data_IF_517494739623
#
_entry.id   IF_517494739623
#
_cell.length_a   1.000
_cell.length_b   1.000
_cell.length_c   1.000
_cell.angle_alpha   90.00
_cell.angle_beta   90.00
_cell.angle_gamma   90.00
#
_symmetry.space_group_name_H-M   'P 1'
#
loop_
_entity.id
_entity.type
_entity.pdbx_description
1 polymer ?
#
# COMPACT_ATOMS: atom_id res chain seq x y z
N UNK A 1 -2.58 16.90 4.34
CA UNK A 1 -2.18 15.66 4.11
C UNK A 1 -3.75 14.94 3.95
N UNK A 2 -3.51 13.53 3.16
CA UNK A 2 -4.40 12.94 2.51
C UNK A 2 -4.37 11.72 3.59
N UNK A 3 -5.35 11.64 4.20
CA UNK A 3 -6.26 10.59 5.08
C UNK A 3 -6.76 9.16 4.54
N UNK A 4 -6.63 8.38 5.32
CA UNK A 4 -7.47 6.75 4.55
C UNK A 4 -8.95 7.07 4.50
N UNK A 5 -9.29 6.40 3.28
CA UNK A 5 -11.12 6.21 2.78
C UNK A 5 -11.44 5.99 3.95
N UNK A 6 -13.34 6.44 4.27
CA UNK A 6 -13.60 5.81 5.17
C UNK A 6 -14.83 4.87 4.18
N UNK A 7 -14.98 3.92 4.49
CA UNK A 7 -16.66 2.88 3.74
C UNK A 7 -17.44 3.05 5.04
N UNK A 8 -18.59 2.58 5.06
CA UNK A 8 -19.48 2.03 5.81
C UNK A 8 -20.46 1.07 4.73
N UNK A 9 -20.95 -0.09 6.29
CA UNK A 9 -20.93 -1.51 5.50
C UNK A 9 -22.30 -1.17 4.29
N UNK A 10 -23.29 0.11 3.90
CA UNK A 10 -24.37 0.37 3.17
C UNK A 10 -23.90 0.74 1.95
N UNK A 11 -22.65 1.48 1.75
CA UNK A 11 -22.07 1.99 1.01
C UNK A 11 -21.35 1.04 -0.25
N UNK A 12 -21.82 0.27 -0.93
CA UNK A 12 -21.43 -0.68 -1.57
C UNK A 12 -19.40 -1.22 -1.82
N UNK A 13 -19.26 -2.32 -1.80
CA UNK A 13 -17.75 -2.62 -1.49
C UNK A 13 -16.86 -2.65 -2.40
N UNK A 14 -17.17 -1.79 -3.99
CA UNK A 14 -16.31 -1.86 -5.06
C UNK A 14 -14.86 -1.21 -4.58
N UNK A 15 -13.79 -1.85 -5.19
CA UNK A 15 -12.65 -1.55 -4.77
C UNK A 15 -12.18 -0.27 -5.25
N UNK A 16 -11.93 0.53 -4.40
CA UNK A 16 -10.60 1.61 -4.28
C UNK A 16 -9.28 1.61 -4.37
N UNK A 17 -8.78 1.93 -4.63
CA UNK A 17 -7.52 1.92 -4.41
C UNK A 17 -6.54 3.10 -4.37
N UNK A 18 -5.52 3.79 -3.33
CA UNK A 18 -4.99 4.61 -2.86
C UNK A 18 -3.64 4.26 -2.35
N UNK A 19 -2.64 5.28 -3.14
CA UNK A 19 -1.46 4.79 -2.37
C UNK A 19 -0.61 6.05 -1.77
N UNK A 20 -0.81 5.90 -0.48
CA UNK A 20 -0.46 7.13 0.35
C UNK A 20 1.57 6.95 0.73
N UNK A 21 1.62 8.08 0.04
CA UNK A 21 3.39 8.38 0.43
C UNK A 21 4.03 8.85 1.77
N UNK A 22 5.14 8.16 2.67
CA UNK A 22 5.11 9.07 3.87
C UNK A 22 7.11 8.59 3.56
N UNK A 23 7.38 9.89 3.87
CA UNK A 23 8.89 10.09 3.79
C UNK A 23 9.41 11.20 4.80
N UNK A 24 10.74 10.76 5.02
CA UNK A 24 11.34 11.16 6.06
C UNK A 24 11.23 12.53 6.86
N UNK A 25 10.75 13.22 5.25
CA UNK A 25 10.38 15.05 5.12
C UNK A 25 9.16 15.30 5.80
N UNK A 26 8.01 14.19 5.99
CA UNK A 26 6.69 13.94 6.11
C UNK A 26 6.01 12.63 6.72
N UNK A 27 6.49 12.37 8.06
CA UNK A 27 6.11 11.30 8.87
C UNK A 27 4.71 10.93 9.29
N UNK A 28 4.14 11.88 8.94
CA UNK A 28 2.43 12.03 9.69
C UNK A 28 2.02 12.96 8.46
N UNK A 29 2.46 12.78 7.42
CA UNK A 29 1.55 13.55 6.16
C UNK A 29 1.56 12.95 5.26
N UNK A 30 0.32 11.91 4.84
CA UNK A 30 0.44 11.12 3.39
C UNK A 30 0.02 11.63 2.45
N UNK A 31 1.30 11.91 0.99
CA UNK A 31 0.96 12.62 0.28
C UNK A 31 0.22 11.34 -0.90
N UNK A 32 -0.82 11.79 -1.58
CA UNK A 32 -1.78 10.88 -2.21
C UNK A 32 -0.81 10.67 -4.04
N UNK A 33 -0.30 9.44 -3.83
CA UNK A 33 0.73 9.05 -5.79
C UNK A 33 -0.04 8.20 -6.17
N UNK A 34 -0.86 8.53 -7.25
CA UNK A 34 -1.47 7.73 -7.97
C UNK A 34 -1.33 7.58 -9.73
N UNK A 35 -0.53 8.58 -10.18
CA UNK A 35 -0.17 8.42 -11.22
C UNK A 35 1.27 8.84 -11.59
N UNK A 36 2.37 8.60 -12.34
CA UNK A 36 3.46 8.60 -12.67
C UNK A 36 4.14 10.45 -12.43
N UNK A 37 3.35 11.57 -13.05
CA UNK A 37 3.43 12.88 -12.64
C UNK A 37 2.93 13.45 -11.15
N UNK A 38 2.17 12.49 -10.73
CA UNK A 38 2.09 12.63 -8.83
C UNK A 38 3.21 11.97 -8.43
N UNK A 39 3.81 11.21 -9.03
CA UNK A 39 4.97 10.31 -8.04
C UNK A 39 6.20 11.07 -8.27
N UNK A 40 6.26 11.90 -9.21
CA UNK A 40 7.59 12.52 -10.04
C UNK A 40 7.53 14.07 -8.67
N UNK A 41 6.21 14.93 -8.80
CA UNK A 41 6.13 15.80 -8.37
C UNK A 41 5.64 15.93 -6.90
N UNK A 42 6.22 14.68 -6.72
CA UNK A 42 6.10 13.84 -4.81
C UNK A 42 7.41 14.21 -4.08
N UNK A 43 6.83 14.27 -2.64
CA UNK A 43 8.60 13.70 -1.99
C UNK A 43 8.93 12.30 -2.35
N UNK A 44 8.41 11.79 -3.26
CA UNK A 44 9.21 10.25 -3.48
C UNK A 44 10.80 10.21 -3.83
N UNK A 45 11.34 9.18 -3.35
CA UNK A 45 12.84 9.69 -3.69
C UNK A 45 13.19 8.32 -4.00
N UNK A 46 13.58 8.05 -5.45
CA UNK A 46 14.28 6.35 -6.30
C UNK A 46 15.39 5.91 -5.96
N UNK A 47 16.02 6.68 -4.97
CA UNK A 47 17.32 6.49 -4.39
C UNK A 47 17.12 5.48 -3.60
N UNK A 48 15.98 5.70 -2.31
CA UNK A 48 16.17 5.04 -1.25
C UNK A 48 14.98 3.66 -1.67
N UNK A 49 15.03 3.06 -0.39
CA UNK A 49 14.19 1.45 -0.24
C UNK A 49 13.00 2.03 -0.30
N UNK A 50 11.95 0.99 -0.92
CA UNK A 50 10.21 1.40 -0.59
C UNK A 50 9.71 0.65 0.41
N UNK A 51 9.29 0.72 1.31
CA UNK A 51 8.42 0.07 2.18
C UNK A 51 6.68 0.04 2.10
N UNK A 52 5.99 -1.17 1.75
CA UNK A 52 4.79 -1.48 0.96
C UNK A 52 3.73 -1.73 1.88
N UNK A 53 2.81 -0.94 2.56
CA UNK A 53 2.53 -1.34 3.73
C UNK A 53 0.82 -1.67 3.38
N UNK A 54 0.27 -2.85 3.58
CA UNK A 54 -1.14 -3.59 2.89
C UNK A 54 -1.87 -4.13 4.07
N UNK A 55 -2.60 -3.14 4.70
CA UNK A 55 -3.97 -3.75 5.17
C UNK A 55 -4.80 -5.44 5.63
N UNK A 56 -5.73 -5.73 6.19
CA UNK A 56 -6.06 -6.71 6.01
C UNK A 56 -7.66 -6.03 5.96
N UNK A 57 -8.67 -7.13 6.41
CA UNK A 57 -10.74 -7.05 6.29
C UNK A 57 -10.75 -5.68 6.77
N UNK A 58 -11.66 -5.00 6.74
CA UNK A 58 -11.87 -3.75 7.72
C UNK A 58 -13.85 -3.98 7.71
N UNK A 59 -13.99 -4.76 8.61
CA UNK A 59 -15.38 -4.93 9.26
C UNK A 59 -16.20 -3.37 9.11
N UNK A 60 -15.86 -2.72 9.69
CA UNK A 60 -16.28 -1.33 10.25
C UNK A 60 -16.04 -0.26 9.05
N UNK A 61 -15.34 -0.69 7.73
CA UNK A 61 -14.50 0.45 7.10
C UNK A 61 -14.43 1.90 7.75
N UNK A 62 -12.83 1.59 8.82
CA UNK A 62 -12.20 2.57 9.42
C UNK A 62 -10.80 2.30 8.95
N UNK A 63 -10.29 3.43 9.12
CA UNK A 63 -8.61 2.94 8.74
C UNK A 63 -8.11 1.83 9.96
N UNK A 64 -7.60 1.38 9.51
CA UNK A 64 -6.39 0.79 10.43
C UNK A 64 -5.42 1.42 11.55
N UNK A 65 -5.64 1.87 12.67
CA UNK A 65 -5.57 2.52 13.68
C UNK A 65 -3.56 2.42 13.65
N UNK A 66 -3.32 1.22 13.35
CA UNK A 66 -1.80 0.79 13.57
C UNK A 66 -1.01 1.45 12.43
N UNK A 67 -1.40 1.45 11.05
CA UNK A 67 -0.46 1.83 10.28
C UNK A 67 0.15 3.21 10.65
N UNK A 68 -0.62 4.34 10.90
CA UNK A 68 0.05 5.52 11.52
C UNK A 68 1.61 4.75 12.29
N UNK A 69 1.61 4.15 13.30
CA UNK A 69 2.52 3.62 14.55
C UNK A 69 3.54 3.17 13.41
N UNK A 70 3.24 2.31 12.31
CA UNK A 70 3.56 1.87 11.59
C UNK A 70 4.74 2.45 11.28
N UNK A 71 4.51 3.22 9.91
CA UNK A 71 4.93 4.52 9.32
C UNK A 71 5.76 5.10 9.93
N UNK A 72 5.44 5.53 10.98
CA UNK A 72 6.37 6.80 11.97
C UNK A 72 7.76 4.90 12.75
N UNK A 73 7.40 4.04 12.88
CA UNK A 73 8.12 3.69 13.83
C UNK A 73 9.23 2.93 12.09
N UNK A 74 9.22 2.51 11.13
CA UNK A 74 9.72 2.64 10.02
C UNK A 74 10.87 3.80 9.44
N UNK A 75 9.95 4.60 9.76
CA UNK A 75 11.15 5.88 9.32
C UNK A 75 11.86 6.50 10.47
N UNK A 76 11.44 6.48 11.67
CA UNK A 76 12.29 6.41 12.71
C UNK A 76 13.46 6.11 12.76
N UNK A 77 13.68 4.46 12.05
CA UNK A 77 14.69 3.41 11.87
C UNK A 77 15.99 3.79 10.79
N UNK A 78 15.24 4.06 9.64
CA UNK A 78 15.55 4.55 8.24
C UNK A 78 15.18 5.32 7.40
N UNK A 79 15.97 5.87 6.82
CA UNK A 79 15.57 7.36 5.48
C UNK A 79 14.89 6.27 4.44
N UNK A 80 13.14 6.10 4.22
CA UNK A 80 12.66 5.01 3.41
C UNK A 80 11.45 6.23 2.70
N UNK A 81 11.31 5.11 1.56
CA UNK A 81 9.72 5.81 0.82
C UNK A 81 8.81 4.89 1.63
N UNK A 82 8.01 5.04 2.84
CA UNK A 82 6.62 4.25 3.22
C UNK A 82 5.26 4.30 2.13
N UNK A 83 4.84 3.48 1.72
CA UNK A 83 3.52 3.67 0.56
C UNK A 83 2.50 2.64 1.31
N UNK A 84 1.43 3.72 2.43
CA UNK A 84 0.28 2.70 2.91
C UNK A 84 -0.83 3.21 1.97
N UNK A 85 -0.72 1.43 1.42
CA UNK A 85 -2.23 0.89 0.12
C UNK A 85 -3.40 0.82 1.11
N UNK A 86 -4.44 2.04 0.82
CA UNK A 86 -6.06 1.88 1.44
C UNK A 86 -6.96 1.66 0.43
N UNK A 87 -7.48 0.44 0.81
CA UNK A 87 -8.07 -0.17 0.20
C UNK A 87 -9.35 0.01 1.09
N UNK A 88 -9.44 0.44 1.70
CA UNK A 88 -10.58 0.49 2.73
C UNK A 88 -12.52 0.05 2.36
N UNK A 89 -12.32 0.88 1.12
CA UNK A 89 -13.62 0.40 0.46
C UNK A 89 -13.58 -0.92 -0.23
N UNK A 90 -12.75 -1.60 -0.57
CA UNK A 90 -12.51 -2.77 -1.37
C UNK A 90 -12.53 -4.14 0.18
N UNK A 91 -12.33 -3.44 1.20
CA UNK A 91 -12.10 -4.24 2.75
C UNK A 91 -13.42 -4.61 3.61
N UNK A 92 -13.90 -3.56 3.32
CA UNK A 92 -15.88 -3.51 3.98
C UNK A 92 -16.71 -4.47 3.84
N UNK A 93 -17.33 -4.85 4.13
CA UNK A 93 -18.57 -5.42 4.26
C UNK A 93 -18.41 -6.85 4.87
N UNK A 94 -19.00 -7.66 3.68
CA UNK A 94 -18.90 -9.16 4.08
C UNK A 94 -17.48 -9.58 3.80
N UNK A 95 -16.97 -10.67 4.40
CA UNK A 95 -15.71 -11.24 4.30
C UNK A 95 -15.55 -11.78 3.05
N UNK A 96 -16.23 -12.49 2.51
CA UNK A 96 -16.43 -13.41 0.46
C UNK A 96 -16.35 -12.05 0.08
N UNK A 97 -16.82 -10.87 0.14
CA UNK A 97 -16.46 -9.71 -1.12
C UNK A 97 -15.18 -9.52 -0.53
N UNK A 98 -14.60 -8.95 0.20
CA UNK A 98 -13.55 -8.52 0.43
C UNK A 98 -12.39 -9.62 -0.20
N UNK A 99 -12.59 -11.02 -0.03
CA UNK A 99 -11.66 -11.54 -0.43
C UNK A 99 -11.65 -11.34 -2.10
N UNK A 100 -12.85 -11.33 -2.44
CA UNK A 100 -13.03 -11.52 -4.48
C UNK A 100 -12.58 -9.97 -4.61
N UNK A 101 -12.05 -9.08 -3.82
CA UNK A 101 -11.51 -8.03 -4.03
C UNK A 101 -9.53 -8.18 -4.09
N UNK A 102 -9.27 -9.03 -3.63
CA UNK A 102 -8.17 -9.52 -3.03
C UNK A 102 -6.86 -9.55 -4.37
N UNK A 103 -7.35 -9.85 -5.64
CA UNK A 103 -7.13 -10.26 -7.09
C UNK A 103 -6.19 -8.93 -7.83
N UNK A 104 -7.83 -8.00 -7.63
CA UNK A 104 -7.72 -6.78 -8.64
C UNK A 104 -7.20 -5.73 -7.70
N UNK A 105 -6.89 -5.81 -6.56
CA UNK A 105 -6.51 -5.10 -5.52
C UNK A 105 -4.66 -5.07 -5.91
N UNK A 106 -4.07 -6.64 -5.94
CA UNK A 106 -3.06 -7.41 -6.38
C UNK A 106 -2.32 -6.79 -7.91
N UNK A 107 -2.88 -6.61 -8.43
CA UNK A 107 -3.25 -6.05 -9.74
C UNK A 107 -2.64 -4.52 -10.03
N UNK A 108 -3.47 -3.92 -8.90
CA UNK A 108 -3.46 -2.09 -8.77
C UNK A 108 -2.44 -1.78 -8.06
N UNK A 109 -1.73 -2.70 -7.28
CA UNK A 109 -0.30 -2.60 -6.47
C UNK A 109 0.54 -2.84 -7.55
N UNK A 110 0.48 -3.89 -8.26
CA UNK A 110 1.72 -4.53 -9.49
C UNK A 110 2.03 -3.71 -10.35
N UNK A 111 0.49 -2.95 -10.52
CA UNK A 111 1.10 -1.62 -11.67
C UNK A 111 1.13 -0.48 -10.90
N UNK A 112 1.50 -0.16 -9.77
CA UNK A 112 2.03 1.03 -9.51
C UNK A 112 3.26 0.30 -9.26
N UNK A 113 3.79 -0.56 -8.96
CA UNK A 113 5.43 -1.43 -8.72
C UNK A 113 5.77 -0.89 -9.59
N UNK A 114 5.50 -1.16 -11.34
CA UNK A 114 5.67 -1.17 -12.33
C UNK A 114 5.93 0.13 -12.79
N UNK A 115 5.32 1.08 -12.21
CA UNK A 115 5.31 2.65 -12.35
C UNK A 115 6.89 3.12 -11.55
N UNK A 116 7.38 2.71 -10.21
CA UNK A 116 8.05 3.23 -9.47
C UNK A 116 9.41 2.41 -10.32
N UNK A 117 9.34 1.11 -10.48
CA UNK A 117 10.56 0.38 -11.52
C UNK A 117 11.01 1.15 -12.83
N UNK A 118 10.07 1.56 -13.36
CA UNK A 118 9.94 2.54 -14.79
C UNK A 118 10.70 3.83 -14.18
N UNK A 119 10.85 4.51 -13.04
CA UNK A 119 11.60 5.14 -12.39
C UNK A 119 12.67 5.59 -11.49
N UNK A 120 13.26 4.48 -12.22
CA UNK A 120 14.49 3.35 -11.37
C UNK A 120 14.85 2.83 -10.03
N UNK A 121 13.58 2.44 -9.72
CA UNK A 121 13.57 1.75 -8.31
C UNK A 121 14.03 0.44 -8.67
N UNK A 122 14.99 -0.11 -7.72
CA UNK A 122 15.34 -1.27 -8.09
C UNK A 122 14.48 -2.32 -7.11
N UNK A 123 13.62 -3.47 -8.11
CA UNK A 123 12.78 -4.52 -7.68
C UNK A 123 13.41 -4.97 -5.70
N UNK A 124 14.85 -5.01 -5.93
CA UNK A 124 15.31 -5.95 -5.28
C UNK A 124 15.43 -5.04 -3.87
N UNK A 125 14.90 -3.70 -3.91
CA UNK A 125 14.76 -2.25 -2.92
C UNK A 125 13.23 -2.25 -2.60
N UNK A 126 12.37 -3.45 -3.10
CA UNK A 126 11.07 -3.30 -2.28
C UNK A 126 10.75 -4.22 -1.58
N UNK A 127 10.00 -3.78 -0.60
CA UNK A 127 9.62 -4.44 0.86
C UNK A 127 8.30 -4.58 0.87
N UNK A 128 7.34 -5.43 0.68
CA UNK A 128 6.00 -5.83 1.17
C UNK A 128 5.49 -6.06 2.97
N UNK A 129 4.93 -5.17 3.11
CA UNK A 129 4.44 -5.84 4.53
C UNK A 129 2.94 -6.20 4.51
N UNK A 130 2.39 -7.44 4.29
CA UNK A 130 1.30 -7.15 4.66
C UNK A 130 0.38 -8.00 5.81
N UNK A 131 -0.87 -7.79 6.29
CA UNK A 131 -1.51 -8.33 7.65
C UNK A 131 -2.53 -8.68 6.99
N UNK A 132 -3.46 -9.38 7.33
CA UNK A 132 -4.44 -10.60 7.08
C UNK A 132 -4.45 -11.04 6.00
N UNK A 133 -5.41 -10.42 5.01
CA UNK A 133 -5.53 -10.23 3.52
C UNK A 133 -4.46 -9.70 3.04
N UNK A 134 -3.93 -8.31 3.35
CA UNK A 134 -2.94 -7.78 3.03
C UNK A 134 -2.13 -8.85 2.72
N UNK A 135 -1.59 -9.90 3.73
CA UNK A 135 -0.07 -10.99 3.51
C UNK A 135 -0.59 -11.68 2.32
N UNK A 136 -1.76 -11.93 1.86
CA UNK A 136 -2.52 -12.94 0.46
C UNK A 136 -2.05 -12.02 -0.55
N UNK A 137 -2.34 -10.52 -0.54
CA UNK A 137 -2.22 -9.94 -1.82
C UNK A 137 -0.47 -9.39 -1.73
N UNK A 138 0.23 -9.32 -0.81
CA UNK A 138 1.33 -9.37 -0.75
C UNK A 138 1.68 -10.36 -2.01
N UNK A 139 1.37 -11.43 -1.38
CA UNK A 139 1.85 -13.10 -2.17
C UNK A 139 1.92 -12.88 -3.97
N UNK A 140 0.59 -12.20 -3.93
CA UNK A 140 -0.03 -12.25 -5.14
C UNK A 140 0.86 -11.55 -5.78
N UNK A 141 1.14 -10.01 -5.22
CA UNK A 141 1.90 -9.13 -6.20
C UNK A 141 3.20 -9.94 -6.48
N UNK A 142 3.98 -10.44 -5.30
CA UNK A 142 4.99 -11.12 -5.20
C UNK A 142 5.06 -12.12 -6.75
N UNK A 143 4.01 -13.27 -7.15
CA UNK A 143 3.78 -13.96 -8.16
C UNK A 143 3.66 -13.43 -9.46
N UNK A 144 3.14 -11.73 -9.64
CA UNK A 144 2.81 -11.29 -10.62
C UNK A 144 4.21 -10.63 -10.97
N UNK A 145 5.09 -10.99 -10.21
CA UNK A 145 6.29 -9.84 -10.26
C UNK A 145 7.71 -11.30 -10.60
N UNK A 146 7.05 -12.68 -10.70
CA UNK A 146 7.57 -13.90 -10.48
C UNK A 146 8.91 -13.81 -9.67
N UNK A 147 8.83 -13.27 -8.42
CA UNK A 147 9.63 -13.26 -7.32
C UNK A 147 10.85 -12.39 -6.84
N UNK A 148 10.86 -11.40 -8.22
CA UNK A 148 11.71 -10.62 -7.99
C UNK A 148 11.91 -9.74 -7.00
N UNK A 149 10.60 -8.89 -6.34
CA UNK A 149 10.87 -8.41 -5.70
C UNK A 149 12.17 -8.55 -4.13
N UNK A 150 12.13 -7.76 -3.46
CA UNK A 150 12.91 -7.65 -2.32
C UNK A 150 12.93 -8.63 -1.19
N UNK A 151 11.43 -8.32 -0.84
CA UNK A 151 10.76 -8.77 0.40
C UNK A 151 9.76 -8.89 0.68
N UNK A 152 8.98 -9.70 1.21
CA UNK A 152 7.84 -10.03 1.23
C UNK A 152 7.28 -10.70 3.15
N UNK A 153 6.44 -9.63 3.84
CA UNK A 153 6.81 -9.98 5.20
C UNK A 153 5.06 -10.25 5.26
N UNK A 154 4.40 -11.28 5.81
CA UNK A 154 3.25 -11.77 6.09
C UNK A 154 2.83 -11.74 7.23
N UNK A 155 1.86 -11.09 8.01
CA UNK A 155 1.40 -11.31 9.65
C UNK A 155 -0.18 -11.54 9.73
#
# INVERSE_FOLDING_TARGET
CTDFQTANFLRGSKLKVQFLLFTPSSPSCGELVLADDAIKSSSFNSSLETKIIIHGFRALGTKPSWVEDLVHAILHISPVNVIAVDWVYGSTGAYPSAVENVTQLALSISQFINKLLALGVSGASIHIIGVSLGAHVGGLVGHFHGGQLGRITGI
#
